data_IF_733731639275
#
_entry.id   IF_733731639275
#
_cell.length_a   1.000
_cell.length_b   1.000
_cell.length_c   1.000
_cell.angle_alpha   90.00
_cell.angle_beta   90.00
_cell.angle_gamma   90.00
#
_symmetry.space_group_name_H-M   'P 1'
#
loop_
_entity.id
_entity.type
_entity.pdbx_description
1 polymer ?
#
# COMPACT_ATOMS: atom_id res chain seq x y z
N UNK A 1 -14.65 -2.11 -2.06
CA UNK A 1 -13.25 -2.39 -1.33
C UNK A 1 -12.14 -1.77 -2.31
N UNK A 2 -10.92 -1.25 -1.55
CA UNK A 2 -9.75 -0.83 -2.47
C UNK A 2 -8.47 -1.62 -1.96
N UNK A 3 -7.35 -1.92 -2.65
CA UNK A 3 -6.61 -2.45 -2.42
C UNK A 3 -4.94 -1.22 -3.10
N UNK A 4 -4.72 -0.88 -1.68
CA UNK A 4 -3.36 -0.26 -2.40
C UNK A 4 -1.84 -1.37 -2.36
N UNK A 5 -1.09 -1.08 -3.20
CA UNK A 5 -0.03 -1.95 -3.20
C UNK A 5 1.90 -1.84 -3.36
N UNK A 6 2.12 -1.22 -2.39
CA UNK A 6 3.32 -0.62 -2.32
C UNK A 6 4.35 -1.47 -3.01
N UNK A 7 5.68 -1.08 -2.51
CA UNK A 7 7.26 -1.92 -3.35
C UNK A 7 7.22 -3.22 -2.64
N UNK A 8 8.51 -3.69 -3.02
CA UNK A 8 8.52 -4.95 -2.29
C UNK A 8 9.46 -4.60 -0.89
N UNK A 9 9.61 -5.14 -0.08
CA UNK A 9 10.61 -4.68 0.97
C UNK A 9 11.63 -6.02 0.95
N UNK A 10 12.61 -5.73 0.24
CA UNK A 10 13.32 -6.94 0.25
C UNK A 10 13.96 -7.35 1.19
N UNK A 11 13.97 -7.32 2.40
CA UNK A 11 14.44 -8.36 3.39
C UNK A 11 16.18 -8.54 2.95
N UNK A 12 16.89 -7.68 2.59
CA UNK A 12 18.01 -7.64 2.04
C UNK A 12 18.54 -9.22 0.95
N UNK A 13 17.30 -9.57 0.16
CA UNK A 13 17.28 -10.64 -0.65
C UNK A 13 17.32 -9.49 -1.77
N UNK A 14 18.02 -10.35 -3.23
CA UNK A 14 18.45 -9.43 -4.71
C UNK A 14 17.09 -9.79 -5.29
N UNK A 15 16.56 -8.74 -5.88
CA UNK A 15 15.41 -8.46 -6.84
C UNK A 15 15.35 -9.70 -7.78
N UNK A 16 14.19 -10.71 -7.73
CA UNK A 16 13.95 -11.82 -8.70
C UNK A 16 12.60 -10.94 -9.61
N UNK A 17 13.25 -11.22 -11.34
CA UNK A 17 12.79 -10.62 -12.26
C UNK A 17 11.36 -11.17 -11.82
N UNK A 18 10.28 -10.27 -12.30
CA UNK A 18 8.36 -10.35 -12.66
C UNK A 18 8.25 -10.85 -11.42
N UNK A 19 9.02 -11.08 -9.54
CA UNK A 19 8.67 -11.40 -8.56
C UNK A 19 8.59 -9.56 -7.77
N UNK A 20 8.25 -8.71 -8.64
CA UNK A 20 7.88 -7.55 -7.78
C UNK A 20 6.76 -7.11 -8.32
N UNK A 21 5.91 -5.85 -7.15
CA UNK A 21 4.61 -5.25 -6.88
C UNK A 21 3.57 -4.69 -8.37
N UNK A 22 4.59 -4.39 -9.13
CA UNK A 22 4.01 -3.83 -10.37
C UNK A 22 3.29 -5.06 -11.21
N UNK A 23 3.91 -6.40 -11.38
CA UNK A 23 4.13 -7.75 -11.58
C UNK A 23 2.44 -8.19 -11.02
N UNK A 24 2.35 -8.36 -9.55
CA UNK A 24 1.74 -8.84 -8.91
C UNK A 24 0.27 -7.88 -8.96
N UNK A 25 -0.06 -6.21 -9.18
CA UNK A 25 -1.03 -5.53 -9.40
C UNK A 25 -1.80 -5.88 -11.26
N UNK A 26 -0.78 -5.79 -12.05
CA UNK A 26 -1.09 -6.37 -13.28
C UNK A 26 -1.56 -7.97 -12.88
N UNK A 27 -0.85 -8.84 -12.43
CA UNK A 27 -1.88 -10.34 -12.11
C UNK A 27 -3.33 -10.12 -11.08
N UNK A 28 -3.61 -9.57 -10.49
CA UNK A 28 -4.73 -9.02 -9.41
C UNK A 28 -5.84 -8.22 -10.54
N UNK A 29 -5.41 -7.66 -11.39
CA UNK A 29 -6.35 -6.46 -12.39
C UNK A 29 -6.68 -7.95 -13.54
N UNK A 30 -6.02 -8.37 -14.22
CA UNK A 30 -6.51 -9.48 -14.56
C UNK A 30 -7.17 -10.63 -14.25
N UNK A 31 -7.44 -10.62 -13.37
CA UNK A 31 -8.36 -11.46 -12.05
C UNK A 31 -9.96 -10.63 -12.09
N UNK A 32 -9.73 -9.63 -12.67
CA UNK A 32 -10.89 -8.64 -12.78
C UNK A 32 -11.86 -8.49 -11.65
N UNK A 33 -11.42 -8.72 -9.94
CA UNK A 33 -12.21 -8.51 -8.75
C UNK A 33 -11.90 -7.29 -8.10
N UNK A 34 -10.68 -6.68 -8.31
CA UNK A 34 -10.16 -5.54 -7.66
C UNK A 34 -9.19 -5.21 -9.01
N UNK A 35 -8.87 -3.38 -8.67
CA UNK A 35 -8.00 -2.85 -9.80
C UNK A 35 -6.96 -2.56 -8.41
N UNK A 36 -6.15 -2.76 -8.46
CA UNK A 36 -4.76 -2.50 -7.05
C UNK A 36 -4.65 -0.87 -7.45
N UNK A 37 -4.36 -0.38 -6.70
CA UNK A 37 -3.37 1.19 -6.78
C UNK A 37 -2.75 1.08 -5.85
N UNK A 38 -1.05 1.45 -7.40
CA UNK A 38 0.01 1.14 -6.95
C UNK A 38 0.66 2.43 -6.07
N UNK A 39 1.61 2.33 -5.15
CA UNK A 39 2.28 3.49 -4.74
C UNK A 39 3.78 3.06 -4.51
N UNK A 40 4.69 4.03 -4.87
CA UNK A 40 5.73 3.40 -4.94
C UNK A 40 6.73 4.13 -4.06
N UNK A 41 6.12 4.55 -2.89
CA UNK A 41 6.69 5.12 -1.63
C UNK A 41 5.62 5.40 -0.42
N UNK A 42 5.98 5.34 0.82
CA UNK A 42 5.36 5.77 1.61
C UNK A 42 4.33 7.36 1.81
N UNK A 43 5.26 7.84 0.93
CA UNK A 43 4.79 9.66 0.37
C UNK A 43 3.62 9.18 -0.53
N UNK A 44 3.90 8.38 -1.22
CA UNK A 44 3.11 8.50 -2.43
C UNK A 44 1.75 8.28 -2.05
N UNK A 45 1.49 6.67 -1.29
CA UNK A 45 0.64 6.48 -0.11
C UNK A 45 0.29 7.32 0.64
N UNK A 46 0.57 7.98 1.30
CA UNK A 46 0.19 9.18 1.82
C UNK A 46 -0.78 10.44 0.87
N UNK A 47 -0.33 10.78 -0.27
CA UNK A 47 -0.82 11.73 -1.08
C UNK A 47 -1.87 11.18 -1.65
N UNK A 48 -2.46 9.30 -2.27
CA UNK A 48 -3.30 8.76 -2.43
C UNK A 48 -4.17 8.69 -1.70
N UNK A 49 -4.31 8.17 -0.04
CA UNK A 49 -4.91 7.70 0.41
C UNK A 49 -6.46 8.59 0.59
N UNK A 50 -6.22 9.64 0.92
CA UNK A 50 -7.51 11.35 1.16
C UNK A 50 -8.14 11.17 0.13
N UNK A 51 -8.14 10.58 -1.28
CA UNK A 51 -8.42 10.66 -1.90
C UNK A 51 -9.14 9.14 -2.35
N UNK A 52 -9.20 7.96 -1.71
CA UNK A 52 -9.90 6.62 -1.80
C UNK A 52 -10.50 6.25 -0.80
N UNK A 53 -10.33 7.04 1.10
CA UNK A 53 -11.05 6.75 1.71
C UNK A 53 -12.10 7.50 1.88
N UNK A 54 -13.40 7.07 2.63
CA UNK A 54 -14.47 7.59 3.05
C UNK A 54 -14.68 7.61 4.54
N UNK A 55 -15.22 8.76 4.72
CA UNK A 55 -16.18 8.11 6.09
C UNK A 55 -16.83 6.51 6.38
N UNK A 56 -16.36 6.26 7.70
CA UNK A 56 -16.49 4.55 8.09
C UNK A 56 -16.36 3.37 7.88
N UNK A 57 -14.86 4.36 6.63
CA UNK A 57 -14.22 3.22 6.02
C UNK A 57 -13.00 2.41 7.16
N UNK A 58 -12.47 1.09 6.80
CA UNK A 58 -11.81 0.72 7.48
C UNK A 58 -10.54 0.20 6.87
N UNK A 59 -9.64 0.80 7.39
CA UNK A 59 -7.97 0.79 6.71
C UNK A 59 -7.02 -0.49 7.44
N UNK A 60 -7.00 -1.64 6.34
CA UNK A 60 -6.21 -2.78 7.01
C UNK A 60 -4.90 -2.65 6.49
N UNK A 61 -3.83 -1.98 7.11
CA UNK A 61 -2.79 -1.91 7.07
C UNK A 61 -2.05 -3.27 6.85
N UNK A 62 -1.18 -3.84 6.09
CA UNK A 62 -0.75 -5.37 5.99
C UNK A 62 0.71 -5.55 5.57
N UNK A 63 1.49 -5.98 6.43
CA UNK A 63 2.73 -6.25 5.78
C UNK A 63 3.89 -7.16 7.01
N UNK A 64 5.36 -6.89 6.55
CA UNK A 64 6.23 -7.26 7.55
C UNK A 64 7.13 -6.65 7.20
N UNK A 65 8.25 -6.09 7.92
CA UNK A 65 9.27 -5.46 7.57
C UNK A 65 9.06 -3.55 7.98
N UNK A 66 9.21 -3.09 6.90
CA UNK A 66 9.28 -1.37 7.37
C UNK A 66 7.49 -1.19 7.53
N UNK A 67 6.94 -1.88 7.45
CA UNK A 67 5.00 -1.10 7.36
C UNK A 67 4.55 -0.50 8.92
N UNK A 68 5.42 -1.28 9.92
CA UNK A 68 4.99 -0.78 11.03
C UNK A 68 5.92 0.76 11.53
N UNK A 69 6.41 1.48 10.63
CA UNK A 69 7.24 2.79 10.46
C UNK A 69 5.95 3.41 9.73
N UNK A 70 5.53 2.94 8.54
CA UNK A 70 4.36 3.55 7.62
C UNK A 70 3.74 3.57 8.07
N UNK A 71 3.19 2.83 9.00
CA UNK A 71 1.46 3.00 10.12
C UNK A 71 1.77 4.27 11.01
N UNK A 72 3.23 4.10 11.27
CA UNK A 72 2.87 5.38 12.83
C UNK A 72 3.39 6.62 11.96
N UNK A 73 3.85 6.93 10.49
CA UNK A 73 3.55 8.00 10.07
C UNK A 73 2.36 8.02 9.62
N UNK A 74 1.98 7.28 8.66
CA UNK A 74 0.00 7.73 8.85
C UNK A 74 -0.19 8.01 10.22
N UNK A 75 -0.38 7.27 10.80
CA UNK A 75 -1.18 8.31 11.99
C UNK A 75 -0.53 9.40 12.58
N UNK A 76 0.54 9.49 12.49
CA UNK A 76 0.86 10.88 12.60
C UNK A 76 0.48 12.11 11.45
N UNK A 77 0.11 11.71 10.16
CA UNK A 77 -0.41 12.77 9.03
C UNK A 77 -1.37 12.73 9.22
N UNK A 78 -2.62 11.37 9.59
CA UNK A 78 -3.73 11.37 9.17
C UNK A 78 -4.23 10.89 10.49
N UNK A 79 -4.25 10.80 11.45
CA UNK A 79 -4.83 10.20 12.70
C UNK A 79 -5.16 11.62 13.12
N UNK A 80 -6.26 11.73 13.21
CA UNK A 80 -7.18 13.01 14.14
C UNK A 80 -6.27 13.85 15.49
N UNK A 81 -6.26 15.14 14.69
CA UNK A 81 -6.19 16.02 16.40
C UNK A 81 -7.32 15.43 17.14
N UNK A 82 -7.68 14.53 17.79
CA UNK A 82 -8.18 14.49 19.38
C UNK A 82 -7.92 15.44 19.96
#
# INVERSE_FOLDING_TARGET
DVLVMMEVYPAGETRISGADSKALCRAIRIRGQVEPVFAESDEALFEILPGLLADDDVLLVMGAGDIGTTVRELESRMGGQN
#
